data_IF_155146177610
#
_entry.id   IF_155146177610
#
_cell.length_a   1.000
_cell.length_b   1.000
_cell.length_c   1.000
_cell.angle_alpha   90.00
_cell.angle_beta   90.00
_cell.angle_gamma   90.00
#
_symmetry.space_group_name_H-M   'P 1'
#
loop_
_entity.id
_entity.type
_entity.pdbx_description
1 polymer ?
#
# COMPACT_ATOMS: atom_id res chain seq x y z
N UNK A 1 -4.14 -11.35 2.19
CA UNK A 1 -4.93 -10.71 3.37
C UNK A 1 -4.33 -9.43 4.34
N UNK A 2 -4.97 -8.77 4.77
CA UNK A 2 -4.47 -7.68 5.69
C UNK A 2 -5.33 -7.61 6.85
N UNK A 3 -4.78 -8.31 8.15
CA UNK A 3 -5.20 -8.49 9.71
C UNK A 3 -4.49 -7.63 10.70
N UNK A 4 -5.63 -6.38 10.51
CA UNK A 4 -4.65 -5.23 11.59
C UNK A 4 -5.40 -5.50 13.47
N UNK A 5 -5.96 -6.72 13.45
CA UNK A 5 -6.77 -6.74 14.90
C UNK A 5 -6.01 -6.69 15.97
N UNK A 6 -4.46 -7.20 16.10
CA UNK A 6 -3.57 -6.57 16.83
C UNK A 6 -2.66 -5.43 17.03
N UNK A 7 -2.78 -4.95 16.45
CA UNK A 7 -2.88 -3.47 15.80
C UNK A 7 -3.80 -2.39 16.77
N UNK A 8 -4.77 -2.55 15.79
CA UNK A 8 -5.96 -1.95 16.45
C UNK A 8 -6.05 -2.16 18.21
N UNK A 9 -5.58 -3.61 18.86
CA UNK A 9 -6.19 -3.42 20.03
C UNK A 9 -4.66 -2.87 20.83
N UNK A 10 -3.60 -2.07 20.83
CA UNK A 10 -2.64 -1.61 20.65
C UNK A 10 -2.99 -0.51 21.74
N UNK A 11 -2.39 -0.17 23.19
CA UNK A 11 -2.41 0.95 23.96
C UNK A 11 -2.15 2.63 22.94
N UNK A 12 -2.87 3.11 22.93
CA UNK A 12 -2.72 4.81 22.28
C UNK A 12 -2.62 4.54 20.68
N UNK A 13 -3.22 3.68 20.04
CA UNK A 13 -3.77 3.32 18.74
C UNK A 13 -4.94 4.00 18.64
N UNK A 14 -5.39 4.78 17.28
CA UNK A 14 -6.40 4.93 18.05
C UNK A 14 -7.82 5.33 16.62
N UNK A 15 -6.90 4.71 15.37
CA UNK A 15 -7.56 3.89 14.26
C UNK A 15 -6.41 2.93 13.07
N UNK A 16 -6.70 2.39 12.65
CA UNK A 16 -5.93 1.86 11.75
C UNK A 16 -6.88 1.78 10.29
N UNK A 17 -6.64 2.11 9.38
CA UNK A 17 -6.63 2.26 7.76
C UNK A 17 -5.98 1.37 6.76
N UNK A 18 -7.03 0.95 5.60
CA UNK A 18 -6.87 0.11 4.74
C UNK A 18 -7.06 0.78 3.64
N UNK A 19 -6.90 0.63 2.50
CA UNK A 19 -7.43 1.22 0.84
C UNK A 19 -9.34 1.09 0.86
N UNK A 20 -9.74 0.55 1.98
CA UNK A 20 -11.16 0.06 1.62
C UNK A 20 -11.73 1.62 2.53
N UNK A 21 -10.70 2.14 3.35
CA UNK A 21 -11.37 3.20 4.17
C UNK A 21 -10.69 4.48 3.24
N UNK A 22 -10.42 4.42 2.41
CA UNK A 22 -10.55 5.78 1.50
C UNK A 22 -10.96 5.88 -0.09
N UNK A 23 -12.13 6.49 0.33
CA UNK A 23 -13.24 6.43 -0.97
C UNK A 23 -12.78 6.77 -2.10
N UNK A 24 -11.44 7.57 -1.90
CA UNK A 24 -10.92 8.06 -3.34
C UNK A 24 -9.42 7.73 -2.99
N UNK A 25 -9.18 6.74 -3.44
CA UNK A 25 -7.99 6.15 -3.03
C UNK A 25 -6.99 6.23 -4.25
N UNK A 26 -6.55 7.45 -4.36
CA UNK A 26 -6.00 7.93 -5.50
C UNK A 26 -4.90 9.06 -5.16
N UNK A 27 -3.11 9.01 -5.66
CA UNK A 27 -2.42 9.61 -4.97
C UNK A 27 -2.62 10.75 -5.86
N UNK A 28 -2.55 11.72 -5.53
CA UNK A 28 -2.93 13.11 -6.24
C UNK A 28 -1.96 13.77 -6.52
N UNK A 29 -1.06 13.87 -6.23
CA UNK A 29 0.19 14.80 -6.28
C UNK A 29 0.72 14.95 -8.08
N UNK A 30 0.78 13.75 -9.02
CA UNK A 30 0.60 13.76 -10.03
C UNK A 30 -0.13 14.20 -11.31
N UNK A 31 -1.27 14.24 -10.64
CA UNK A 31 -2.91 14.86 -10.94
C UNK A 31 -3.18 16.76 -10.90
N UNK A 32 -2.38 16.71 -10.06
CA UNK A 32 -2.26 18.43 -9.80
C UNK A 32 -1.02 19.25 -10.53
N UNK A 33 -0.27 18.14 -11.36
CA UNK A 33 0.99 18.68 -12.21
C UNK A 33 0.40 18.70 -13.32
N UNK A 34 -0.98 17.98 -14.01
CA UNK A 34 -1.51 17.53 -14.85
C UNK A 34 -0.81 15.95 -15.84
N UNK A 35 0.15 15.32 -14.72
CA UNK A 35 1.09 13.99 -15.28
C UNK A 35 -0.07 13.00 -14.87
N UNK A 36 -0.50 12.12 -16.18
CA UNK A 36 -1.46 10.82 -16.03
C UNK A 36 -0.48 9.69 -16.61
N UNK A 37 -0.87 8.63 -16.52
CA UNK A 37 -2.15 7.84 -15.76
C UNK A 37 -2.37 8.48 -14.58
N UNK A 38 -3.73 8.70 -13.78
CA UNK A 38 -3.79 8.16 -12.40
C UNK A 38 -4.29 7.08 -12.17
N UNK A 39 -3.08 6.32 -11.84
CA UNK A 39 -2.94 5.09 -11.68
C UNK A 39 -1.96 4.53 -10.57
N UNK A 40 -1.60 5.54 -9.52
CA UNK A 40 -0.98 5.29 -7.88
C UNK A 40 -2.19 5.72 -7.25
N UNK A 41 -2.18 4.94 -6.01
CA UNK A 41 -3.22 4.47 -4.70
C UNK A 41 -2.33 5.14 -3.66
N UNK A 42 -3.00 5.81 -2.81
CA UNK A 42 -2.39 6.33 -1.77
C UNK A 42 -2.09 4.95 -0.30
N UNK A 43 -3.36 3.67 -0.76
CA UNK A 43 -2.44 2.52 0.20
C UNK A 43 -2.71 1.35 -0.68
N UNK A 44 -1.80 0.49 -1.40
CA UNK A 44 -2.62 -0.66 -2.17
C UNK A 44 -3.61 -1.47 -1.53
N UNK A 45 -4.01 -1.11 -2.77
CA UNK A 45 -5.75 -2.13 -2.74
C UNK A 45 -5.52 -3.63 -3.53
N UNK A 46 -5.84 -4.65 -3.06
CA UNK A 46 -5.34 -6.34 -3.96
C UNK A 46 -3.86 -6.09 -4.44
N UNK A 47 -3.06 -5.28 -4.78
CA UNK A 47 -1.76 -5.69 -4.94
C UNK A 47 -0.75 -4.75 -5.09
N UNK A 48 -0.09 -4.76 -3.97
CA UNK A 48 1.51 -3.91 -3.66
C UNK A 48 2.49 -4.41 -5.77
N UNK A 49 2.90 -3.35 -5.90
CA UNK A 49 3.80 -3.39 -6.91
C UNK A 49 5.22 -2.78 -7.25
N UNK A 50 5.78 -2.42 -6.09
CA UNK A 50 7.01 -2.22 -5.56
C UNK A 50 7.42 -2.62 -3.95
N UNK A 51 8.37 -2.54 -3.61
CA UNK A 51 8.81 -2.56 -2.22
C UNK A 51 8.81 -1.15 -1.77
N UNK A 52 7.98 -1.30 -0.29
CA UNK A 52 7.73 0.16 -0.19
C UNK A 52 6.16 0.70 -0.25
N UNK A 53 5.77 0.25 -1.31
CA UNK A 53 3.90 0.82 -1.12
C UNK A 53 3.43 0.52 0.24
N UNK A 54 2.78 1.94 0.36
CA UNK A 54 2.06 1.99 1.71
C UNK A 54 0.85 0.73 1.64
N UNK A 55 0.30 -0.20 2.91
CA UNK A 55 -0.32 -0.81 2.57
C UNK A 55 -1.43 -1.05 3.48
N UNK A 56 -1.12 -0.16 4.72
CA UNK A 56 -2.08 0.26 5.82
C UNK A 56 -1.34 1.43 6.52
N UNK A 57 -2.45 2.47 7.03
CA UNK A 57 -2.24 3.59 7.50
C UNK A 57 -2.38 3.64 9.49
N UNK A 58 -1.55 3.27 10.64
CA UNK A 58 -1.69 3.41 11.60
C UNK A 58 -1.59 4.25 12.36
N UNK A 59 -2.97 5.17 12.70
CA UNK A 59 -3.27 6.60 13.43
C UNK A 59 -2.87 6.26 15.28
N UNK A 60 -1.44 6.65 16.12
CA UNK A 60 -1.80 6.51 17.29
C UNK A 60 -1.44 7.87 18.02
N UNK A 61 -1.57 7.96 19.14
CA UNK A 61 -1.36 9.54 20.14
C UNK A 61 0.38 9.63 20.31
N UNK A 62 1.18 8.30 20.03
CA UNK A 62 2.69 8.68 20.01
C UNK A 62 3.11 7.83 18.66
N UNK A 63 4.15 8.94 18.38
CA UNK A 63 4.99 8.09 16.77
C UNK A 63 5.12 6.54 17.37
N UNK A 64 5.80 6.27 18.36
CA UNK A 64 6.69 5.12 19.32
C UNK A 64 5.28 4.20 19.23
N UNK A 65 3.91 4.40 19.40
CA UNK A 65 2.85 3.66 19.61
C UNK A 65 2.23 3.68 18.16
N UNK A 66 2.66 4.25 17.30
CA UNK A 66 2.38 4.09 15.87
C UNK A 66 2.87 2.72 15.37
N UNK A 67 4.24 2.96 15.47
CA UNK A 67 5.35 1.89 15.00
C UNK A 67 5.15 0.65 15.75
N UNK A 68 5.09 0.45 17.46
CA UNK A 68 4.91 -0.84 17.57
C UNK A 68 3.57 -1.44 17.20
N UNK A 69 2.22 -0.45 17.06
CA UNK A 69 1.13 -1.06 16.34
C UNK A 69 1.16 -1.44 14.96
N UNK A 70 2.00 -0.95 14.06
CA UNK A 70 2.62 -0.94 12.52
C UNK A 70 2.73 -2.41 12.58
N UNK A 71 3.44 -2.33 13.67
CA UNK A 71 4.53 -4.10 13.30
C UNK A 71 4.18 -5.20 13.97
N UNK A 72 2.65 -5.26 14.63
CA UNK A 72 1.55 -6.12 14.76
C UNK A 72 0.56 -6.22 13.41
N UNK A 73 0.78 -5.43 12.65
CA UNK A 73 -0.36 -6.13 11.10
C UNK A 73 0.28 -7.26 10.68
N UNK A 74 -0.37 -8.10 10.13
CA UNK A 74 -0.11 -9.33 9.38
C UNK A 74 -0.81 -8.90 7.96
N UNK A 75 0.44 -8.97 7.25
CA UNK A 75 -0.11 -9.06 5.46
C UNK A 75 0.44 -10.50 5.11
N UNK A 76 -0.79 -11.17 4.17
CA UNK A 76 -0.59 -12.44 3.28
C UNK A 76 -0.65 -12.18 2.39
N UNK A 77 0.58 -12.22 1.78
CA UNK A 77 1.26 -12.08 0.09
C UNK A 77 1.27 -13.10 -0.74
N UNK A 78 0.05 -13.07 -2.19
CA UNK A 78 0.67 -13.92 -3.06
C UNK A 78 1.91 -13.63 -3.56
N UNK A 79 3.23 -13.88 -3.92
CA UNK A 79 4.57 -13.45 -4.45
C UNK A 79 3.64 -13.80 -5.77
N UNK A 80 4.14 -12.51 -6.69
CA UNK A 80 4.03 -12.58 -8.51
C UNK A 80 5.11 -12.09 -8.90
N UNK A 81 5.26 -12.76 -10.46
CA UNK A 81 6.18 -12.33 -10.98
C UNK A 81 6.86 -11.01 -11.11
N UNK A 82 8.09 -10.46 -10.92
CA UNK A 82 8.38 -8.89 -10.43
C UNK A 82 9.28 -9.15 -11.89
N UNK A 83 9.30 -7.36 -12.43
CA UNK A 83 10.07 -7.42 -13.76
C UNK A 83 11.16 -5.84 -12.92
N UNK A 84 11.99 -6.07 -13.35
CA UNK A 84 12.91 -4.48 -12.28
C UNK A 84 13.86 -4.56 -13.71
N UNK A 85 13.71 -4.60 -14.65
CA UNK A 85 14.30 -3.99 -15.96
C UNK A 85 13.59 -3.64 -17.10
N UNK A 86 13.75 -2.72 -17.50
CA UNK A 86 12.87 -1.78 -18.69
C UNK A 86 12.92 -3.23 -20.02
N UNK A 87 14.24 -3.24 -20.64
CA UNK A 87 14.24 -4.27 -21.68
C UNK A 87 13.15 -5.65 -21.30
N UNK A 88 13.39 -6.00 -19.91
CA UNK A 88 12.64 -7.34 -19.67
C UNK A 88 10.92 -6.89 -19.85
N UNK A 89 10.86 -5.28 -19.65
CA UNK A 89 9.18 -5.13 -18.99
C UNK A 89 8.45 -5.48 -20.77
N UNK A 90 9.68 -4.54 -21.83
CA UNK A 90 9.14 -4.74 -22.92
C UNK A 90 8.87 -6.15 -23.76
N UNK A 91 9.33 -7.27 -23.15
CA UNK A 91 9.31 -8.94 -24.07
C UNK A 91 7.83 -8.75 -23.88
N UNK A 92 7.27 -9.79 -24.80
CA UNK A 92 6.02 -10.44 -25.29
C UNK A 92 5.59 -11.24 -23.17
N UNK A 93 4.68 -11.34 -23.15
CA UNK A 93 4.85 -11.76 -21.88
C UNK A 93 5.41 -11.84 -20.61
N UNK A 94 6.05 -10.25 -20.67
CA UNK A 94 5.95 -9.59 -19.47
C UNK A 94 5.01 -9.36 -18.26
N UNK A 95 5.56 -9.65 -16.93
CA UNK A 95 4.60 -9.55 -15.89
C UNK A 95 3.31 -7.77 -16.01
N UNK A 96 2.52 -8.04 -16.23
CA UNK A 96 1.61 -6.30 -15.98
C UNK A 96 2.02 -6.05 -14.96
N UNK A 97 2.21 -4.67 -14.36
CA UNK A 97 2.32 -4.47 -13.01
C UNK A 97 1.12 -3.38 -12.92
N UNK A 98 1.07 -2.49 -13.98
CA UNK A 98 -0.59 -1.67 -14.13
C UNK A 98 -1.46 -2.00 -15.11
N UNK A 99 -2.52 -1.66 -14.33
CA UNK A 99 -3.61 -2.27 -15.11
C UNK A 99 -4.44 -1.47 -16.20
#
# INVERSE_FOLDING_TARGET
AIDTSEAEKHPGVVKVLTAKDVPHNVYTILILIQIGPEDETVLADGKVRWKGEAVVAVLAETERAAQEAAAKVKVDYEVLPAVFDMEEALKPGAPLVNE
#
